data_IF_825885482398
#
_entry.id   IF_825885482398
#
_cell.length_a   1.000
_cell.length_b   1.000
_cell.length_c   1.000
_cell.angle_alpha   90.00
_cell.angle_beta   90.00
_cell.angle_gamma   90.00
#
_symmetry.space_group_name_H-M   'P 1'
#
loop_
_entity.id
_entity.type
_entity.pdbx_description
1 polymer ?
#
# COMPACT_ATOMS: atom_id res chain seq x y z
N UNK A 1 -10.28 -16.31 2.95
CA UNK A 1 -9.29 -16.86 4.32
C UNK A 1 -9.37 -14.94 5.63
N UNK A 2 -8.97 -14.26 4.62
CA UNK A 2 -8.93 -13.10 5.22
C UNK A 2 -9.74 -12.28 5.67
N UNK A 3 -10.60 -12.33 4.71
CA UNK A 3 -12.05 -11.50 4.74
C UNK A 3 -13.10 -12.59 6.20
N UNK A 4 -12.66 -13.60 6.16
CA UNK A 4 -13.56 -14.38 6.94
C UNK A 4 -13.19 -14.45 8.71
N UNK A 5 -11.54 -14.35 8.97
CA UNK A 5 -11.08 -13.95 9.50
C UNK A 5 -11.36 -12.48 10.12
N UNK A 6 -11.56 -11.45 9.69
CA UNK A 6 -11.61 -9.99 10.04
C UNK A 6 -13.24 -9.87 10.20
N UNK A 7 -14.17 -10.82 9.50
CA UNK A 7 -15.40 -10.67 10.01
C UNK A 7 -16.24 -11.32 10.89
N UNK A 8 -14.84 -12.91 11.48
CA UNK A 8 -15.09 -13.47 12.62
C UNK A 8 -14.60 -12.68 14.07
N UNK A 9 -13.77 -11.30 13.81
CA UNK A 9 -12.90 -11.17 14.60
C UNK A 9 -13.80 -9.86 15.26
N UNK A 10 -14.22 -9.01 14.09
CA UNK A 10 -15.62 -7.72 14.27
C UNK A 10 -16.72 -8.33 14.75
N UNK A 11 -17.00 -9.54 15.04
CA UNK A 11 -18.06 -10.36 15.30
C UNK A 11 -17.93 -10.18 16.99
N UNK A 12 -17.04 -10.47 17.39
CA UNK A 12 -16.28 -10.88 18.74
C UNK A 12 -15.60 -9.56 19.54
N UNK A 13 -14.80 -8.50 18.36
CA UNK A 13 -14.99 -7.52 19.51
C UNK A 13 -15.81 -6.54 19.92
N UNK A 14 -16.97 -7.06 19.56
CA UNK A 14 -17.91 -5.81 20.05
C UNK A 14 -17.69 -4.16 19.80
N UNK A 15 -17.45 -4.25 18.74
CA UNK A 15 -16.95 -2.84 17.76
C UNK A 15 -18.41 -2.73 17.00
N UNK A 16 -19.43 -2.75 16.86
CA UNK A 16 -20.67 -2.56 16.15
C UNK A 16 -20.92 -0.92 16.30
N UNK A 17 -20.73 -0.34 17.44
CA UNK A 17 -21.15 0.82 17.25
C UNK A 17 -20.10 1.95 17.18
N UNK A 18 -18.98 1.63 16.98
CA UNK A 18 -17.71 2.83 16.12
C UNK A 18 -18.04 2.52 14.64
N UNK A 19 -18.56 1.40 14.00
CA UNK A 19 -18.91 1.07 12.08
C UNK A 19 -19.95 1.77 12.15
N UNK A 20 -21.16 1.70 13.22
CA UNK A 20 -22.12 2.59 12.83
C UNK A 20 -22.08 4.10 13.52
N UNK A 21 -20.66 4.33 13.99
CA UNK A 21 -20.77 5.82 14.45
C UNK A 21 -19.87 6.48 13.60
N UNK A 22 -19.07 5.13 12.21
CA UNK A 22 -18.44 6.44 11.59
C UNK A 22 -18.69 7.10 10.72
N UNK A 23 -18.55 8.05 10.21
CA UNK A 23 -18.86 9.33 9.46
C UNK A 23 -19.00 9.09 8.16
N UNK A 24 -19.72 9.95 7.62
CA UNK A 24 -20.62 9.44 6.11
C UNK A 24 -19.36 10.04 5.37
N UNK A 25 -18.20 10.79 5.40
CA UNK A 25 -16.58 11.39 4.93
C UNK A 25 -15.92 10.01 5.53
N UNK A 26 -15.61 9.71 5.88
CA UNK A 26 -14.83 8.32 6.57
C UNK A 26 -15.16 6.86 5.78
N UNK A 27 -16.36 6.86 5.66
CA UNK A 27 -16.76 6.10 4.81
C UNK A 27 -16.53 6.48 3.25
N UNK A 28 -16.74 7.89 2.78
CA UNK A 28 -16.27 8.02 1.42
C UNK A 28 -14.50 7.93 1.20
N UNK A 29 -13.71 7.92 2.03
CA UNK A 29 -12.40 8.08 2.10
C UNK A 29 -11.93 6.64 1.71
N UNK A 30 -12.65 5.74 2.68
CA UNK A 30 -12.36 4.23 2.47
C UNK A 30 -12.55 4.03 1.11
N UNK A 31 -13.98 3.71 0.50
CA UNK A 31 -14.41 3.40 -0.78
C UNK A 31 -13.85 4.33 -1.76
N UNK A 32 -13.08 5.74 -1.66
CA UNK A 32 -12.07 6.41 -2.70
C UNK A 32 -10.98 5.43 -2.64
N UNK A 33 -10.42 5.30 -1.34
CA UNK A 33 -9.06 4.27 -1.28
C UNK A 33 -9.34 3.22 -1.77
N UNK A 34 -10.50 2.30 -1.90
CA UNK A 34 -10.19 1.08 -2.46
C UNK A 34 -10.85 1.34 -3.69
N UNK A 35 -11.39 1.90 -4.26
CA UNK A 35 -10.92 2.66 -5.68
C UNK A 35 -10.15 2.61 -6.29
N UNK A 36 -9.25 3.77 -5.42
CA UNK A 36 -7.83 4.08 -6.03
C UNK A 36 -6.61 2.91 -5.85
N UNK A 37 -6.77 2.13 -5.01
CA UNK A 37 -5.77 1.18 -5.11
C UNK A 37 -6.14 -0.13 -5.42
N UNK A 38 -7.54 -0.51 -5.41
CA UNK A 38 -7.74 -1.54 -5.77
C UNK A 38 -7.83 -2.28 -7.33
N UNK A 39 -8.90 -0.96 -7.59
CA UNK A 39 -9.23 -0.72 -9.16
C UNK A 39 -8.28 -0.44 -9.78
N UNK A 40 -7.89 1.03 -9.76
CA UNK A 40 -6.85 1.76 -10.79
C UNK A 40 -5.36 0.80 -10.21
N UNK A 41 -4.90 0.99 -9.49
CA UNK A 41 -3.65 0.49 -9.07
C UNK A 41 -3.59 -1.48 -9.62
N UNK A 42 -4.51 -2.18 -9.64
CA UNK A 42 -4.17 -3.33 -10.03
C UNK A 42 -4.30 -3.35 -11.66
N UNK A 43 -5.11 -2.41 -12.21
CA UNK A 43 -5.53 -2.61 -13.81
C UNK A 43 -4.59 -1.29 -14.17
N UNK A 44 -3.75 -0.69 -13.32
CA UNK A 44 -2.56 0.07 -13.86
C UNK A 44 -1.10 -0.82 -13.81
N UNK A 45 -1.12 -2.34 -12.52
CA UNK A 45 -0.14 -3.12 -12.90
C UNK A 45 -0.31 -4.11 -14.10
N UNK A 46 -1.69 -4.47 -14.19
CA UNK A 46 -1.69 -5.62 -15.27
C UNK A 46 -1.52 -4.83 -16.53
N UNK A 47 -1.92 -4.18 -16.78
CA UNK A 47 -1.44 -3.44 -17.76
C UNK A 47 -0.08 -3.48 -18.19
N UNK A 48 0.68 -2.99 -17.05
CA UNK A 48 2.30 -2.06 -17.37
C UNK A 48 2.94 -4.02 -17.79
N UNK A 49 2.44 -5.02 -16.83
CA UNK A 49 2.63 -6.30 -17.34
C UNK A 49 2.30 -6.76 -18.83
N UNK A 50 1.04 -6.34 -19.24
CA UNK A 50 1.07 -6.35 -20.53
C UNK A 50 1.88 -5.69 -21.29
N UNK A 51 2.69 -4.74 -21.17
CA UNK A 51 3.38 -3.51 -22.23
C UNK A 51 4.95 -3.83 -22.27
N UNK A 52 5.07 -4.73 -20.81
CA UNK A 52 6.88 -4.61 -20.39
C UNK A 52 6.86 -5.94 -19.79
N UNK A 53 8.09 -6.44 -19.59
CA UNK A 53 8.54 -7.79 -18.80
C UNK A 53 8.16 -7.81 -17.93
N UNK A 54 7.77 -8.80 -17.37
CA UNK A 54 6.73 -8.60 -16.11
C UNK A 54 7.90 -8.91 -15.17
N UNK A 55 9.48 -9.34 -15.17
CA UNK A 55 10.26 -9.22 -14.60
C UNK A 55 10.52 -7.95 -13.90
N UNK A 56 10.69 -7.12 -15.23
CA UNK A 56 10.86 -5.62 -14.92
C UNK A 56 9.82 -4.68 -14.39
N UNK A 57 8.54 -5.10 -14.14
CA UNK A 57 7.30 -4.48 -13.81
C UNK A 57 7.54 -4.53 -12.15
N UNK A 58 7.69 -6.49 -11.86
CA UNK A 58 8.19 -6.43 -10.71
C UNK A 58 8.90 -5.92 -9.73
N UNK A 59 9.67 -5.75 -10.43
CA UNK A 59 11.16 -4.95 -9.87
C UNK A 59 10.40 -3.72 -9.97
N UNK A 60 10.16 -2.70 -10.43
CA UNK A 60 9.62 -1.74 -10.21
C UNK A 60 8.72 -1.64 -9.09
N UNK A 61 7.64 -2.60 -8.78
CA UNK A 61 6.44 -2.38 -7.68
C UNK A 61 7.40 -2.78 -6.56
N UNK A 62 9.02 -3.24 -6.57
CA UNK A 62 9.13 -3.79 -5.18
C UNK A 62 10.00 -2.45 -4.71
N UNK A 63 10.06 -1.76 -5.49
CA UNK A 63 10.14 -0.06 -5.57
C UNK A 63 8.98 0.82 -4.88
N UNK A 64 8.07 0.46 -4.84
CA UNK A 64 7.11 0.87 -4.20
C UNK A 64 7.36 1.82 -3.00
N UNK A 65 7.89 0.80 -1.86
CA UNK A 65 8.44 2.02 -0.16
C UNK A 65 9.29 2.78 -0.44
N UNK A 66 9.63 3.25 -1.55
CA UNK A 66 10.65 4.25 -1.64
C UNK A 66 9.59 5.66 -2.14
N UNK A 67 9.32 5.49 -3.41
CA UNK A 67 7.91 6.05 -3.20
C UNK A 67 6.97 6.32 -2.47
N UNK A 68 6.25 5.44 -1.61
CA UNK A 68 5.60 5.88 0.15
C UNK A 68 6.33 6.73 0.94
N UNK A 69 7.61 6.58 0.87
CA UNK A 69 8.34 7.45 1.68
C UNK A 69 8.73 8.57 1.22
N UNK A 70 9.15 8.72 0.08
CA UNK A 70 9.14 10.07 -0.87
C UNK A 70 7.62 10.91 -0.51
N UNK A 71 6.76 10.20 -0.83
CA UNK A 71 5.43 11.10 -0.78
C UNK A 71 5.45 10.93 1.07
N UNK A 72 5.81 10.37 1.60
CA UNK A 72 5.34 10.56 3.31
C UNK A 72 6.13 11.70 3.73
N UNK A 73 7.51 11.96 3.25
CA UNK A 73 8.15 13.40 3.84
C UNK A 73 7.47 14.96 3.00
N UNK A 74 7.18 14.73 1.99
CA UNK A 74 7.06 15.81 1.17
C UNK A 74 5.20 16.16 1.00
N UNK A 75 4.67 14.88 1.39
CA UNK A 75 3.09 15.10 1.59
C UNK A 75 2.65 15.69 3.45
N UNK A 76 3.14 14.37 3.90
CA UNK A 76 2.82 14.35 5.83
C UNK A 76 4.19 15.50 6.80
N UNK A 77 5.35 15.32 6.21
CA UNK A 77 6.57 16.35 6.76
C UNK A 77 7.20 15.64 7.46
N UNK A 78 7.02 14.20 7.64
CA UNK A 78 7.30 13.26 8.18
C UNK A 78 8.94 13.36 8.41
N UNK A 79 10.01 13.90 9.15
CA UNK A 79 11.30 13.95 9.81
C UNK A 79 11.84 12.62 9.39
N UNK A 80 12.59 12.08 8.17
CA UNK A 80 13.56 11.38 8.16
C UNK A 80 14.51 11.09 9.10
N UNK A 81 13.72 9.59 9.32
CA UNK A 81 15.39 9.40 11.18
C UNK A 81 16.20 8.17 10.40
N UNK A 82 17.08 8.17 10.75
CA UNK A 82 18.36 6.91 10.64
C UNK A 82 17.50 6.12 10.11
N UNK A 83 16.52 5.11 11.03
CA UNK A 83 16.13 3.91 10.23
C UNK A 83 14.94 3.85 9.13
N UNK A 84 14.60 5.03 8.82
CA UNK A 84 14.30 5.30 7.16
C UNK A 84 14.59 4.95 6.73
N UNK A 85 16.15 5.83 6.68
CA UNK A 85 17.20 5.78 5.51
C UNK A 85 17.68 4.71 5.49
N UNK A 86 18.33 3.76 6.48
CA UNK A 86 18.81 2.40 6.22
C UNK A 86 17.44 1.36 5.86
N UNK A 87 16.23 1.20 5.88
CA UNK A 87 15.59 0.38 5.41
C UNK A 87 15.33 1.39 3.73
N UNK A 88 15.48 2.41 3.43
CA UNK A 88 15.06 2.48 2.47
C UNK A 88 16.55 2.63 1.75
N UNK A 89 17.75 2.20 1.82
CA UNK A 89 19.11 1.50 1.92
C UNK A 89 18.91 -0.36 1.24
N UNK A 90 18.29 -0.42 2.29
CA UNK A 90 17.99 -2.19 2.13
C UNK A 90 16.94 -2.13 1.23
N UNK A 91 15.76 -1.86 0.90
CA UNK A 91 15.00 -1.57 -0.41
C UNK A 91 15.80 -1.61 -1.59
N UNK A 92 16.56 -0.85 -1.90
CA UNK A 92 17.98 -0.18 -2.82
C UNK A 92 18.46 -1.28 -3.24
N UNK A 93 19.04 -2.27 -2.20
CA UNK A 93 20.16 -3.24 -2.12
C UNK A 93 19.25 -4.89 -2.59
N UNK A 94 18.25 -4.55 -2.19
CA UNK A 94 17.49 -5.87 -2.38
C UNK A 94 16.84 -6.10 -4.04
N UNK A 95 16.53 -4.71 -4.18
CA UNK A 95 15.54 -4.70 -5.87
C UNK A 95 17.08 -4.74 -6.92
N UNK A 96 18.59 -4.18 -6.50
CA UNK A 96 19.70 -4.43 -7.14
C UNK A 96 19.94 -5.79 -7.05
N UNK A 97 19.96 -6.80 -6.05
CA UNK A 97 20.18 -8.19 -6.26
C UNK A 97 19.00 -8.98 -7.32
N UNK A 98 17.84 -8.57 -6.97
CA UNK A 98 16.85 -9.37 -7.81
C UNK A 98 16.87 -8.80 -9.38
N UNK A 99 17.92 -8.02 -9.78
CA UNK A 99 18.13 -7.54 -10.97
C UNK A 99 19.53 -8.14 -11.67
N UNK A 100 20.32 -8.37 -11.00
CA UNK A 100 21.52 -9.50 -11.07
C UNK A 100 20.75 -10.61 -11.19
#
# INVERSE_FOLDING_TARGET
MVTTILAATVIFSGRWPEITAANGRDVMFIMFEGLCAALLGQLAYYYAIKLGDLSRVTLIVAGAPLVTLLLAVVVLGEKITFYKLAGAMAIVFGIVLLRI
#
